data_IF_533384669995
#
_entry.id   IF_533384669995
#
_cell.length_a   1.000
_cell.length_b   1.000
_cell.length_c   1.000
_cell.angle_alpha   90.00
_cell.angle_beta   90.00
_cell.angle_gamma   90.00
#
_symmetry.space_group_name_H-M   'P 1'
#
loop_
_entity.id
_entity.type
_entity.pdbx_description
1 polymer ?
#
# COMPACT_ATOMS: atom_id res chain seq x y z
N UNK A 1 -8.06 -0.58 23.97
CA UNK A 1 -7.52 -0.52 22.04
C UNK A 1 -9.53 -0.76 21.73
N UNK A 2 -9.78 0.06 20.69
CA UNK A 2 -11.24 0.31 20.27
C UNK A 2 -11.47 -1.77 19.33
N UNK A 3 -12.67 -2.11 19.37
CA UNK A 3 -13.01 -3.33 18.56
C UNK A 3 -12.39 -2.93 17.33
N UNK A 4 -12.76 -1.84 16.57
CA UNK A 4 -12.09 -2.24 15.29
C UNK A 4 -10.49 -2.57 15.05
N UNK A 5 -9.27 -2.14 15.58
CA UNK A 5 -8.16 -2.32 15.87
C UNK A 5 -8.02 -3.66 16.46
N UNK A 6 -8.67 -4.26 17.05
CA UNK A 6 -8.55 -5.74 16.97
C UNK A 6 -9.32 -6.70 16.37
N UNK A 7 -10.11 -6.61 15.37
CA UNK A 7 -10.83 -6.50 14.11
C UNK A 7 -9.56 -6.80 12.94
N UNK A 8 -8.66 -5.57 12.89
CA UNK A 8 -7.94 -5.28 11.92
C UNK A 8 -6.89 -6.30 11.59
N UNK A 9 -6.12 -6.33 13.30
CA UNK A 9 -5.22 -6.92 13.41
C UNK A 9 -5.36 -8.63 13.43
N UNK A 10 -6.74 -8.45 13.52
CA UNK A 10 -7.37 -9.83 13.23
C UNK A 10 -7.09 -10.29 11.73
N UNK A 11 -6.94 -9.78 10.66
CA UNK A 11 -7.06 -10.20 9.39
C UNK A 11 -6.02 -9.86 9.29
N UNK A 12 -4.92 -8.96 9.57
CA UNK A 12 -3.50 -9.44 8.99
C UNK A 12 -2.80 -10.57 9.59
N UNK A 13 -3.25 -11.93 10.27
CA UNK A 13 -3.04 -12.85 10.79
C UNK A 13 -3.86 -13.95 10.68
N UNK A 14 -5.24 -13.37 10.21
CA UNK A 14 -6.22 -14.70 9.59
C UNK A 14 -5.42 -15.72 8.36
N UNK A 15 -5.36 -16.64 9.03
CA UNK A 15 -5.08 -17.91 8.16
C UNK A 15 -6.05 -18.28 7.21
N UNK A 16 -5.62 -18.08 6.09
CA UNK A 16 -5.80 -18.39 4.56
C UNK A 16 -5.42 -19.72 3.79
N UNK A 17 -6.22 -20.78 4.16
CA UNK A 17 -5.98 -22.23 2.94
C UNK A 17 -5.97 -22.09 1.86
N UNK A 18 -4.71 -22.41 1.11
CA UNK A 18 -4.33 -21.79 -0.54
C UNK A 18 -5.64 -22.71 -0.93
N UNK A 19 -6.16 -21.90 -2.17
CA UNK A 19 -7.02 -22.68 -3.02
C UNK A 19 -5.99 -23.72 -3.86
N UNK A 20 -6.45 -24.48 -3.98
CA UNK A 20 -6.13 -25.99 -5.22
C UNK A 20 -5.99 -25.02 -6.20
N UNK A 21 -4.87 -25.58 -7.88
CA UNK A 21 -4.88 -24.91 -8.38
C UNK A 21 -6.61 -25.52 -9.65
N UNK A 22 -6.72 -26.56 -9.22
CA UNK A 22 -7.99 -27.22 -10.11
C UNK A 22 -9.22 -26.30 -9.97
N UNK A 23 -9.45 -26.08 -8.32
CA UNK A 23 -10.62 -25.16 -8.27
C UNK A 23 -10.23 -23.80 -8.94
N UNK A 24 -8.90 -23.14 -8.86
CA UNK A 24 -8.98 -22.07 -9.46
C UNK A 24 -9.18 -22.02 -10.77
N UNK A 25 -8.74 -22.96 -11.64
CA UNK A 25 -9.03 -23.62 -13.27
C UNK A 25 -10.92 -23.74 -12.92
N UNK A 26 -11.59 -24.29 -12.45
CA UNK A 26 -12.54 -24.29 -12.62
C UNK A 26 -13.24 -22.98 -12.21
N UNK A 27 -13.14 -22.20 -11.47
CA UNK A 27 -13.84 -20.79 -10.99
C UNK A 27 -13.22 -19.74 -12.71
N UNK A 28 -12.27 -20.04 -12.90
CA UNK A 28 -12.06 -18.64 -13.80
C UNK A 28 -12.62 -19.44 -15.12
N UNK A 29 -12.64 -20.44 -15.77
CA UNK A 29 -13.28 -21.45 -16.69
C UNK A 29 -14.92 -21.34 -16.38
N UNK A 30 -15.13 -21.29 -15.54
CA UNK A 30 -17.05 -21.49 -15.06
C UNK A 30 -17.35 -19.71 -15.03
N UNK A 31 -16.32 -18.97 -14.94
CA UNK A 31 -17.44 -17.44 -14.47
C UNK A 31 -16.55 -16.37 -15.71
N UNK A 32 -15.13 -16.89 -15.68
CA UNK A 32 -14.70 -15.58 -17.15
C UNK A 32 -14.61 -16.32 -18.35
N UNK A 33 -14.87 -17.91 -18.51
CA UNK A 33 -14.45 -18.50 -19.74
C UNK A 33 -13.22 -18.38 -20.53
N UNK A 34 -12.01 -18.13 -19.08
CA UNK A 34 -10.71 -18.47 -19.12
C UNK A 34 -10.35 -19.60 -19.47
N UNK A 35 -9.60 -20.16 -20.53
CA UNK A 35 -8.61 -21.23 -20.59
C UNK A 35 -7.59 -20.58 -20.42
N UNK A 36 -6.70 -21.13 -19.07
CA UNK A 36 -5.13 -20.60 -18.64
C UNK A 36 -4.50 -21.53 -18.27
N UNK A 37 -3.23 -21.09 -18.00
CA UNK A 37 -1.90 -21.68 -17.29
C UNK A 37 -2.30 -20.94 -16.35
N UNK A 38 -1.97 -21.25 -14.77
CA UNK A 38 -1.81 -20.46 -13.55
C UNK A 38 -0.88 -21.02 -12.88
N UNK A 39 -0.31 -19.59 -12.40
CA UNK A 39 0.96 -19.26 -11.72
C UNK A 39 0.96 -18.56 -9.86
N UNK A 40 0.94 -18.83 -9.01
CA UNK A 40 0.66 -18.24 -7.98
C UNK A 40 1.44 -17.59 -7.68
N UNK A 41 0.84 -16.34 -6.82
CA UNK A 41 1.70 -15.07 -6.77
C UNK A 41 2.25 -14.78 -5.49
N UNK A 42 3.13 -13.66 -4.71
CA UNK A 42 3.37 -13.59 -3.97
C UNK A 42 1.93 -12.45 -3.40
N UNK A 43 1.46 -12.86 -1.64
CA UNK A 43 -0.03 -11.57 -1.53
C UNK A 43 0.63 -11.95 -0.17
N UNK A 44 -0.02 -10.70 1.15
CA UNK A 44 0.59 -10.84 2.15
C UNK A 44 -1.38 -11.13 3.26
N UNK A 45 -1.98 -11.05 2.35
CA UNK A 45 -3.46 -11.17 2.94
C UNK A 45 -4.42 -11.80 1.65
N UNK A 46 -4.65 -11.86 0.08
CA UNK A 46 -5.42 -12.17 -0.77
C UNK A 46 -4.22 -13.39 -1.21
N UNK A 47 -4.94 -14.33 -2.04
CA UNK A 47 -4.23 -15.27 -2.71
C UNK A 47 -4.22 -14.44 -4.21
N UNK A 48 -2.71 -14.18 -4.60
CA UNK A 48 -2.90 -13.87 -5.62
C UNK A 48 -2.50 -14.72 -6.72
N UNK A 49 -2.82 -14.87 -8.02
CA UNK A 49 -2.67 -15.82 -9.20
C UNK A 49 -2.29 -15.12 -10.68
N UNK A 50 -1.24 -15.04 -11.28
CA UNK A 50 -1.36 -14.96 -12.90
C UNK A 50 -1.70 -16.08 -13.81
N UNK A 51 -3.04 -15.67 -14.39
CA UNK A 51 -3.41 -16.48 -15.31
C UNK A 51 -2.76 -16.29 -16.44
N UNK A 52 -2.29 -16.98 -17.24
CA UNK A 52 -1.63 -17.02 -18.93
C UNK A 52 -2.62 -17.65 -19.98
N UNK A 53 -3.42 -16.76 -20.31
CA UNK A 53 -4.69 -17.59 -21.48
C UNK A 53 -3.97 -17.71 -22.89
N UNK A 54 -4.47 -18.61 -22.89
CA UNK A 54 -3.69 -19.65 -24.49
C UNK A 54 -3.76 -18.60 -25.42
N UNK A 55 -4.73 -17.72 -25.84
CA UNK A 55 -3.71 -16.58 -26.64
C UNK A 55 -2.89 -15.39 -26.39
N UNK A 56 -2.18 -15.79 -25.34
CA UNK A 56 -1.01 -15.04 -24.68
C UNK A 56 -1.55 -13.86 -23.69
N UNK A 57 -2.97 -13.58 -23.37
CA UNK A 57 -3.41 -12.91 -22.64
C UNK A 57 -3.08 -13.13 -20.84
N UNK A 58 -2.81 -11.71 -20.62
CA UNK A 58 -2.23 -12.39 -19.28
C UNK A 58 -3.04 -11.11 -17.82
N UNK A 59 -4.01 -12.40 -16.68
CA UNK A 59 -4.29 -11.51 -16.17
C UNK A 59 -3.99 -11.73 -14.60
N UNK A 60 -4.24 -11.14 -13.02
CA UNK A 60 -4.20 -11.66 -12.08
C UNK A 60 -5.32 -11.57 -11.66
N UNK A 61 -5.77 -13.05 -11.23
CA UNK A 61 -7.14 -13.34 -10.11
C UNK A 61 -6.38 -13.11 -8.68
N UNK A 62 -7.57 -12.30 -8.05
CA UNK A 62 -7.21 -11.78 -7.13
C UNK A 62 -8.49 -12.82 -5.83
N UNK A 63 -8.02 -13.66 -4.74
CA UNK A 63 -9.24 -14.02 -4.15
C UNK A 63 -9.06 -13.26 -2.76
N UNK A 64 -9.75 -12.76 -2.04
CA UNK A 64 -10.28 -12.04 -0.79
C UNK A 64 -9.50 -13.16 -0.30
N UNK A 65 -9.43 -12.48 1.18
CA UNK A 65 -9.20 -13.26 2.13
C UNK A 65 -10.50 -13.44 3.17
N UNK A 66 -10.82 -14.84 3.73
CA UNK A 66 -12.31 -14.44 4.14
C UNK A 66 -12.65 -13.85 5.09
N UNK A 67 -11.44 -13.30 5.83
CA UNK A 67 -11.35 -12.07 7.12
C UNK A 67 -11.58 -10.45 6.41
N UNK A 68 -11.56 -10.32 4.86
CA UNK A 68 -11.97 -9.50 4.37
C UNK A 68 -13.75 -8.88 3.74
N UNK A 69 -14.14 -8.06 4.03
CA UNK A 69 -15.30 -7.62 3.93
C UNK A 69 -15.37 -7.47 2.58
N UNK A 70 -16.92 -7.81 2.05
CA UNK A 70 -16.90 -7.82 0.60
C UNK A 70 -17.24 -6.41 0.24
N UNK A 71 -17.58 -5.05 1.13
CA UNK A 71 -17.75 -4.11 1.04
C UNK A 71 -16.34 -3.64 0.53
N UNK A 72 -15.19 -4.28 1.52
CA UNK A 72 -13.57 -3.81 1.01
C UNK A 72 -13.25 -4.28 0.00
N UNK A 73 -13.90 -5.07 -0.84
CA UNK A 73 -13.32 -5.65 -1.93
C UNK A 73 -14.17 -4.57 -2.87
N UNK A 74 -15.46 -4.74 -3.11
CA UNK A 74 -16.26 -3.25 -3.73
C UNK A 74 -15.90 -2.27 -4.04
N UNK A 75 -15.14 -1.44 -2.54
CA UNK A 75 -14.20 -0.19 -2.45
C UNK A 75 -13.23 0.11 -3.53
N UNK A 76 -12.36 -1.64 -3.66
CA UNK A 76 -10.98 -1.46 -4.49
C UNK A 76 -11.94 -1.71 -5.79
N UNK A 77 -12.70 -2.09 -6.26
CA UNK A 77 -13.04 -3.22 -7.42
C UNK A 77 -13.81 -1.60 -8.10
N UNK A 78 -14.70 -0.60 -7.57
CA UNK A 78 -14.85 0.73 -7.75
C UNK A 78 -14.14 1.73 -8.21
N UNK A 79 -13.24 1.53 -7.46
CA UNK A 79 -12.04 2.75 -7.36
C UNK A 79 -11.41 2.53 -8.79
N UNK A 80 -11.10 0.61 -9.24
CA UNK A 80 -10.42 0.40 -10.60
C UNK A 80 -11.25 1.61 -11.76
N UNK A 81 -12.75 1.14 -11.60
CA UNK A 81 -13.55 1.70 -12.85
C UNK A 81 -13.84 2.60 -12.81
N UNK A 82 -13.71 3.87 -11.43
CA UNK A 82 -13.49 5.32 -11.20
C UNK A 82 -12.43 5.65 -12.02
N UNK A 83 -10.94 5.59 -11.75
CA UNK A 83 -9.96 5.40 -12.19
C UNK A 83 -10.05 5.50 -14.16
N UNK A 84 -10.77 4.02 -14.33
CA UNK A 84 -11.05 4.06 -15.72
C UNK A 84 -11.60 5.06 -16.54
N UNK A 85 -12.84 5.50 -15.77
CA UNK A 85 -13.40 6.23 -16.51
C UNK A 85 -12.84 7.71 -16.60
N UNK A 86 -12.23 7.93 -15.52
CA UNK A 86 -11.19 9.42 -15.27
C UNK A 86 -10.10 9.72 -16.19
N UNK A 87 -9.04 8.81 -15.80
CA UNK A 87 -7.72 8.69 -16.13
C UNK A 87 -7.48 7.16 -16.90
N UNK A 88 -7.88 6.76 -18.18
CA UNK A 88 -7.70 5.63 -19.42
C UNK A 88 -6.17 5.48 -18.88
N UNK A 89 -5.57 6.51 -19.58
CA UNK A 89 -4.02 6.14 -19.62
C UNK A 89 -3.59 6.07 -18.32
N UNK A 90 -4.23 6.16 -17.09
CA UNK A 90 -3.35 5.98 -15.80
C UNK A 90 -2.74 4.55 -15.74
N UNK A 91 -1.41 3.86 -15.94
CA UNK A 91 -1.39 2.60 -15.23
C UNK A 91 -1.80 1.68 -14.37
N UNK A 92 -2.81 1.67 -14.35
CA UNK A 92 -3.46 1.23 -13.32
C UNK A 92 -4.08 -0.26 -13.68
N UNK A 93 -4.64 -1.32 -13.04
CA UNK A 93 -4.97 -2.65 -13.22
C UNK A 93 -6.88 -2.64 -13.92
N UNK A 94 -7.01 -2.85 -15.07
CA UNK A 94 -8.68 -3.25 -15.23
C UNK A 94 -9.06 -4.34 -15.10
N UNK A 95 -10.39 -4.10 -14.33
CA UNK A 95 -11.00 -5.21 -14.15
C UNK A 95 -11.68 -6.00 -15.33
N UNK A 96 -11.37 -6.98 -15.44
CA UNK A 96 -12.59 -8.15 -16.50
C UNK A 96 -13.55 -8.24 -15.60
N UNK A 97 -14.40 -8.19 -16.27
CA UNK A 97 -16.20 -8.55 -16.15
C UNK A 97 -16.36 -10.07 -16.59
N UNK A 98 -17.39 -11.02 -15.63
CA UNK A 98 -17.57 -12.30 -15.71
C UNK A 98 -18.67 -12.29 -16.61
N UNK A 99 -19.26 -13.56 -17.17
CA UNK A 99 -20.02 -13.82 -18.31
C UNK A 99 -21.25 -13.09 -18.11
N UNK A 100 -21.52 -12.88 -16.73
CA UNK A 100 -22.74 -11.95 -16.71
C UNK A 100 -22.64 -10.73 -16.95
N UNK A 101 -21.30 -9.84 -16.57
CA UNK A 101 -21.41 -8.42 -16.54
C UNK A 101 -21.35 -8.11 -15.43
N UNK A 102 -20.70 -8.95 -14.57
CA UNK A 102 -20.07 -8.59 -13.05
C UNK A 102 -18.56 -8.57 -12.89
N UNK A 103 -18.44 -7.85 -11.77
CA UNK A 103 -16.89 -7.21 -11.76
C UNK A 103 -16.45 -8.39 -10.28
N UNK A 104 -17.03 -8.75 -9.61
CA UNK A 104 -16.12 -10.25 -9.25
C UNK A 104 -17.37 -11.17 -8.76
N UNK A 105 -16.67 -12.35 -8.54
CA UNK A 105 -17.51 -14.02 -8.33
C UNK A 105 -17.80 -14.62 -6.51
N UNK A 106 -18.58 -14.37 -6.32
CA UNK A 106 -18.91 -14.64 -4.49
C UNK A 106 -19.17 -16.63 -4.45
N UNK A 107 -17.98 -17.24 -3.87
CA UNK A 107 -18.05 -18.63 -4.34
C UNK A 107 -18.27 -18.90 -2.61
N UNK A 108 -18.51 -20.25 -2.26
CA UNK A 108 -17.85 -20.77 -1.19
C UNK A 108 -16.47 -21.66 -1.25
N UNK A 109 -15.55 -21.28 -0.30
CA UNK A 109 -14.90 -22.30 -0.54
C UNK A 109 -14.88 -24.06 0.15
N UNK A 110 -13.92 -24.73 -0.16
CA UNK A 110 -14.37 -26.60 0.62
C UNK A 110 -14.17 -26.58 2.20
N UNK A 111 -14.34 -25.14 2.68
CA UNK A 111 -14.06 -25.08 4.44
C UNK A 111 -16.02 -24.33 4.53
N UNK A 112 -16.09 -23.99 3.62
CA UNK A 112 -17.81 -22.73 3.70
C UNK A 112 -17.91 -21.78 4.04
N UNK A 113 -16.46 -21.57 3.74
CA UNK A 113 -15.95 -19.70 4.13
C UNK A 113 -16.38 -19.49 2.62
N UNK A 114 -17.34 -17.97 3.10
CA UNK A 114 -17.60 -17.30 1.64
C UNK A 114 -16.24 -16.07 1.08
N UNK A 115 -16.15 -16.45 -0.03
CA UNK A 115 -14.48 -15.75 -0.35
C UNK A 115 -15.54 -14.52 -2.00
N UNK A 116 -14.52 -13.87 -1.86
CA UNK A 116 -14.68 -12.82 -3.24
C UNK A 116 -13.69 -13.16 -3.99
N UNK A 117 -13.47 -13.24 -5.44
CA UNK A 117 -12.62 -13.34 -6.63
C UNK A 117 -12.91 -12.19 -7.72
N UNK A 118 -12.07 -11.79 -8.17
CA UNK A 118 -11.82 -10.79 -9.42
C UNK A 118 -10.48 -10.93 -10.25
N UNK A 119 -10.98 -10.57 -11.09
CA UNK A 119 -10.13 -10.91 -12.65
C UNK A 119 -9.58 -9.88 -12.79
N UNK A 120 -8.44 -9.01 -12.88
CA UNK A 120 -7.56 -8.29 -13.76
C UNK A 120 -6.83 -8.11 -14.34
N UNK A 121 -6.58 -7.00 -15.22
CA UNK A 121 -5.56 -7.28 -16.53
C UNK A 121 -3.68 -7.33 -15.36
N UNK A 122 -3.17 -8.10 -15.89
CA UNK A 122 -2.14 -7.73 -15.44
C UNK A 122 -1.07 -7.08 -16.22
N UNK A 123 -0.26 -6.01 -15.42
CA UNK A 123 0.34 -4.75 -16.16
C UNK A 123 2.23 -5.82 -16.36
N UNK A 124 2.09 -4.99 -17.85
CA UNK A 124 4.06 -5.34 -17.59
C UNK A 124 5.16 -4.60 -17.15
N UNK A 125 5.98 -5.29 -16.74
CA UNK A 125 6.95 -4.42 -16.43
C UNK A 125 7.93 -5.28 -15.23
N UNK A 126 8.45 -4.87 -13.89
CA UNK A 126 9.29 -5.30 -12.86
C UNK A 126 8.88 -4.55 -11.77
N UNK A 127 8.91 -5.16 -10.99
CA UNK A 127 8.32 -4.53 -9.23
C UNK A 127 9.81 -3.13 -9.14
N UNK A 128 9.07 -1.72 -8.87
CA UNK A 128 10.41 -0.80 -8.73
C UNK A 128 11.36 -1.47 -7.10
N UNK A 129 10.98 -2.26 -6.52
CA UNK A 129 11.69 -2.77 -5.12
C UNK A 129 13.07 -3.19 -5.49
N UNK A 130 12.95 -3.70 -7.08
CA UNK A 130 14.16 -4.45 -7.47
C UNK A 130 15.49 -3.09 -8.04
N UNK A 131 15.19 -1.93 -7.90
CA UNK A 131 15.63 -0.65 -9.02
C UNK A 131 16.52 0.03 -7.57
N UNK A 132 17.54 0.54 -8.58
CA UNK A 132 18.02 1.56 -8.16
C UNK A 132 17.18 3.09 -7.50
N UNK A 133 17.26 3.65 -6.61
CA UNK A 133 16.63 4.51 -6.49
C UNK A 133 16.81 5.90 -7.02
N UNK A 134 16.97 6.27 -8.54
CA UNK A 134 17.67 7.50 -8.94
C UNK A 134 16.57 8.51 -8.70
N UNK A 135 17.18 9.80 -8.70
CA UNK A 135 16.39 10.95 -8.48
C UNK A 135 15.34 11.10 -9.43
N UNK A 136 15.40 10.35 -10.69
CA UNK A 136 14.37 10.73 -11.96
C UNK A 136 13.30 9.42 -11.63
N UNK A 137 13.61 8.09 -11.27
CA UNK A 137 12.95 7.57 -10.60
C UNK A 137 11.53 8.12 -9.67
N UNK A 138 12.47 8.41 -8.01
CA UNK A 138 11.53 9.19 -7.21
C UNK A 138 10.73 10.13 -7.97
N UNK A 139 11.36 11.41 -9.05
CA UNK A 139 10.34 12.24 -9.43
C UNK A 139 9.30 11.49 -10.13
N UNK A 140 9.50 10.46 -10.69
CA UNK A 140 8.22 9.71 -11.92
C UNK A 140 7.53 8.89 -10.72
N UNK A 141 7.55 8.32 -9.71
CA UNK A 141 7.16 8.14 -8.69
C UNK A 141 5.74 9.04 -7.82
N UNK A 142 6.74 10.38 -7.56
CA UNK A 142 5.87 11.13 -6.96
C UNK A 142 4.72 11.99 -8.38
N UNK A 143 4.90 11.90 -9.99
CA UNK A 143 4.38 12.49 -10.66
C UNK A 143 3.28 11.13 -10.71
N UNK A 144 3.56 10.01 -10.95
CA UNK A 144 2.33 9.20 -10.79
C UNK A 144 1.33 9.21 -9.90
N UNK A 145 1.88 9.24 -8.32
CA UNK A 145 0.96 9.46 -7.43
C UNK A 145 0.49 10.72 -7.28
N UNK A 146 0.37 11.65 -7.92
CA UNK A 146 -0.35 13.34 -8.50
C UNK A 146 -1.18 12.59 -9.33
N UNK A 147 -1.13 12.01 -10.22
CA UNK A 147 -1.99 11.39 -11.24
C UNK A 147 -3.09 10.80 -10.78
N UNK A 148 -2.62 9.92 -9.87
CA UNK A 148 -3.53 9.08 -8.86
C UNK A 148 -4.35 10.15 -8.38
N UNK A 149 -3.82 10.70 -6.99
CA UNK A 149 -4.50 12.14 -6.88
C UNK A 149 -5.41 12.13 -7.16
N UNK A 150 -5.39 12.80 -8.78
CA UNK A 150 -6.49 13.71 -9.43
C UNK A 150 -7.50 12.67 -10.06
N UNK A 151 -7.23 11.32 -10.35
CA UNK A 151 -8.24 10.14 -11.20
C UNK A 151 -9.02 10.15 -9.87
N UNK A 152 -8.32 9.77 -8.58
CA UNK A 152 -9.40 9.54 -7.64
C UNK A 152 -10.24 10.84 -6.91
N UNK A 153 -10.03 12.14 -7.51
CA UNK A 153 -10.83 13.10 -7.33
C UNK A 153 -12.43 12.83 -7.73
N UNK A 154 -13.03 13.22 -5.89
CA UNK A 154 -14.60 12.84 -6.37
C UNK A 154 -14.91 11.73 -6.33
N UNK A 155 -14.41 10.49 -6.17
CA UNK A 155 -14.76 9.36 -5.85
C UNK A 155 -14.83 9.15 -4.17
N UNK A 156 -15.90 8.41 -4.09
CA UNK A 156 -16.33 8.15 -2.70
C UNK A 156 -16.99 6.87 -2.54
N UNK A 157 -17.25 6.41 -1.51
CA UNK A 157 -17.92 4.73 -1.34
C UNK A 157 -17.81 4.60 0.03
N UNK A 158 -19.12 3.82 0.35
CA UNK A 158 -19.88 3.67 1.56
C UNK A 158 -18.31 3.28 2.71
N UNK A 159 -17.68 2.22 2.51
CA UNK A 159 -16.63 1.86 2.66
C UNK A 159 -15.46 2.33 2.93
N UNK A 160 -15.32 4.02 2.27
CA UNK A 160 -14.02 4.86 2.22
C UNK A 160 -13.62 4.78 3.63
N UNK A 161 -14.30 5.20 4.63
CA UNK A 161 -13.72 5.27 6.37
C UNK A 161 -13.36 4.08 6.91
N UNK A 162 -12.94 2.85 6.49
CA UNK A 162 -12.44 2.31 7.29
C UNK A 162 -10.95 2.29 7.78
N UNK A 163 -10.44 1.79 8.87
CA UNK A 163 -9.42 1.78 9.73
C UNK A 163 -8.85 0.90 9.18
N UNK A 164 -7.49 1.62 8.69
CA UNK A 164 -6.11 0.38 8.11
C UNK A 164 -5.13 0.73 9.23
N UNK A 165 -4.46 0.18 9.35
CA UNK A 165 -3.37 -0.17 10.39
C UNK A 165 -2.37 0.57 9.69
N UNK A 166 -1.93 0.56 8.42
CA UNK A 166 -0.57 1.13 7.66
C UNK A 166 -1.21 2.68 7.46
N UNK A 167 -2.34 3.45 7.77
CA UNK A 167 -2.88 4.90 7.72
C UNK A 167 -2.40 5.41 8.91
N UNK A 168 -1.18 6.66 8.24
CA UNK A 168 -0.94 7.26 9.67
C UNK A 168 -1.77 8.29 10.22
N UNK A 169 -2.82 8.13 10.19
CA UNK A 169 -4.14 8.61 11.03
C UNK A 169 -3.81 7.68 12.43
N UNK A 170 -3.45 6.26 12.20
CA UNK A 170 -3.65 5.73 13.35
C UNK A 170 -1.96 5.57 14.05
N UNK A 171 -1.11 6.34 13.56
CA UNK A 171 0.19 5.97 14.60
C UNK A 171 0.64 6.36 15.89
N UNK A 172 -0.94 6.98 16.59
CA UNK A 172 -1.07 6.56 17.87
C UNK A 172 -0.59 4.92 18.29
N UNK A 173 -1.57 4.32 17.77
CA UNK A 173 -1.50 2.89 17.53
C UNK A 173 -0.05 2.19 18.45
N UNK A 174 0.75 2.67 17.60
CA UNK A 174 2.04 2.02 17.99
C UNK A 174 2.81 1.83 19.17
N UNK A 175 2.08 2.76 19.91
CA UNK A 175 1.98 2.30 21.64
C UNK A 175 2.20 0.98 22.04
N UNK A 176 0.37 1.00 21.35
CA UNK A 176 0.36 -0.50 21.65
C UNK A 176 1.03 -1.42 21.15
N UNK A 177 1.76 -1.37 19.80
CA UNK A 177 2.24 -2.56 19.69
C UNK A 177 3.31 -2.67 19.96
N UNK A 178 3.67 -1.43 20.24
CA UNK A 178 5.32 -1.79 20.96
C UNK A 178 5.38 -2.29 22.43
N UNK A 179 4.12 -2.04 23.24
CA UNK A 179 3.79 -2.76 24.97
C UNK A 179 3.98 -3.99 24.19
N UNK A 180 3.47 -4.59 23.20
CA UNK A 180 3.42 -6.22 23.03
C UNK A 180 4.63 -6.90 22.33
N UNK A 181 5.84 -5.90 22.14
CA UNK A 181 7.08 -5.75 21.44
C UNK A 181 8.31 -6.21 22.36
N UNK A 182 7.96 -6.34 23.37
CA UNK A 182 8.91 -6.18 24.89
C UNK A 182 10.78 -6.10 24.54
N UNK A 183 10.91 -7.12 23.00
CA UNK A 183 12.46 -7.62 22.27
C UNK A 183 12.70 -6.78 21.33
N UNK A 184 11.81 -5.11 21.24
CA UNK A 184 12.08 -4.30 20.31
C UNK A 184 13.67 -3.76 20.13
N UNK A 185 14.68 -3.65 19.89
CA UNK A 185 15.79 -2.86 20.46
C UNK A 185 15.56 -1.63 20.57
N UNK A 186 14.76 -1.02 19.91
CA UNK A 186 15.21 0.92 19.96
C UNK A 186 13.57 1.26 20.68
N UNK A 187 13.00 0.53 21.39
CA UNK A 187 12.04 0.67 21.69
C UNK A 187 11.61 1.73 22.78
N UNK A 188 12.81 2.73 23.05
CA UNK A 188 12.97 3.86 24.15
C UNK A 188 12.48 5.01 22.71
N UNK A 189 13.61 4.82 22.07
CA UNK A 189 13.83 6.05 20.85
C UNK A 189 12.46 5.83 20.08
N UNK A 190 11.83 4.81 19.81
CA UNK A 190 10.10 4.64 18.80
C UNK A 190 9.19 5.37 20.06
N UNK A 191 9.01 5.07 20.86
CA UNK A 191 8.13 5.83 22.22
C UNK A 191 8.41 7.12 22.28
N UNK A 192 9.53 7.40 22.36
CA UNK A 192 10.30 9.48 22.53
C UNK A 192 9.99 9.81 20.51
N UNK A 193 9.65 9.22 19.76
CA UNK A 193 9.61 9.12 18.70
C UNK A 193 7.69 9.75 18.65
N UNK A 194 7.21 8.58 18.94
CA UNK A 194 5.03 8.57 19.27
C UNK A 194 4.98 9.84 19.51
N UNK A 195 5.86 10.32 20.96
CA UNK A 195 5.21 10.85 21.63
C UNK A 195 5.32 12.20 21.22
N UNK A 196 6.65 12.83 20.49
CA UNK A 196 6.26 13.83 19.07
C UNK A 196 5.33 14.06 17.76
N UNK A 197 5.18 12.84 17.68
CA UNK A 197 4.67 12.92 16.51
C UNK A 197 3.05 12.59 16.51
N UNK A 198 2.66 11.63 17.76
CA UNK A 198 1.05 11.84 18.14
C UNK A 198 0.47 12.95 17.69
N UNK A 199 1.22 14.07 18.81
CA UNK A 199 0.14 15.56 19.43
C UNK A 199 0.03 16.26 17.89
N UNK A 200 1.09 16.10 16.90
CA UNK A 200 1.42 17.23 15.52
C UNK A 200 0.34 16.50 15.14
N UNK A 201 0.33 15.22 14.60
CA UNK A 201 -0.44 15.03 13.87
C UNK A 201 -2.05 14.90 13.93
N UNK A 202 -2.26 14.44 15.22
CA UNK A 202 -3.70 14.57 15.79
C UNK A 202 -4.17 15.88 15.07
N UNK A 203 -3.36 17.09 15.70
CA UNK A 203 -3.96 18.18 15.89
C UNK A 203 -4.10 18.86 14.41
N UNK A 204 -3.34 18.27 13.51
CA UNK A 204 -3.48 18.99 12.23
C UNK A 204 -4.03 18.35 10.93
N UNK A 205 -3.84 17.06 11.16
CA UNK A 205 -4.38 16.00 10.01
C UNK A 205 -5.29 16.32 9.58
N UNK A 206 -6.65 16.59 10.66
CA UNK A 206 -8.03 16.38 10.25
C UNK A 206 -8.24 17.98 9.57
N UNK A 207 -7.75 18.90 9.51
CA UNK A 207 -7.98 20.32 9.24
C UNK A 207 -7.34 20.45 7.53
N UNK A 208 -6.68 19.32 7.18
CA UNK A 208 -6.11 19.18 5.67
C UNK A 208 -7.23 18.88 4.32
N UNK A 209 -6.75 18.23 3.50
CA UNK A 209 -7.60 18.49 2.52
C UNK A 209 -7.46 16.88 2.53
N UNK A 210 -8.94 16.26 2.25
CA UNK A 210 -9.05 14.63 2.71
C UNK A 210 -9.76 14.28 1.25
N UNK A 211 -9.34 12.81 0.89
CA UNK A 211 -10.15 12.36 -0.58
C UNK A 211 -9.99 10.86 -0.55
N UNK A 212 -10.42 10.03 -0.94
CA UNK A 212 -9.57 8.73 -1.37
C UNK A 212 -8.44 8.60 -1.76
N UNK A 213 -7.13 8.24 -1.27
CA UNK A 213 -6.21 7.86 -1.71
C UNK A 213 -5.33 6.26 -1.57
N UNK A 214 -4.65 5.82 -2.63
CA UNK A 214 -4.23 4.87 -2.41
C UNK A 214 -3.37 4.45 -1.33
N UNK A 215 -2.87 4.96 -0.43
CA UNK A 215 -2.51 5.12 0.97
C UNK A 215 -0.88 4.00 0.72
N UNK A 216 -0.86 3.42 -0.04
CA UNK A 216 0.23 2.45 0.41
C UNK A 216 1.32 1.96 -1.50
N UNK A 217 1.65 3.51 -1.54
CA UNK A 217 2.33 3.78 -2.92
C UNK A 217 3.76 3.50 -2.67
N UNK A 218 4.28 2.06 -2.29
CA UNK A 218 5.15 1.68 -2.11
C UNK A 218 6.23 0.83 -3.18
N UNK A 219 7.68 0.91 -3.43
CA UNK A 219 7.83 0.26 -4.05
C UNK A 219 8.20 -1.31 -4.89
N UNK A 220 6.95 -2.17 -3.93
CA UNK A 220 6.60 -3.43 -3.99
C UNK A 220 5.19 -3.18 -5.13
N UNK A 221 4.22 -2.12 -4.75
CA UNK A 221 3.20 -2.01 -5.76
C UNK A 221 3.55 -1.01 -6.85
N UNK A 222 4.70 -0.52 -7.22
CA UNK A 222 5.14 0.50 -8.69
C UNK A 222 5.68 -0.41 -9.35
N UNK A 223 5.02 -0.41 -10.64
CA UNK A 223 6.33 -0.89 -11.63
C UNK A 223 6.80 -0.37 -12.56
N UNK A 224 7.67 -0.63 -12.63
CA UNK A 224 8.82 0.18 -13.67
C UNK A 224 9.12 -0.59 -15.10
N UNK A 225 9.46 0.35 -16.52
CA UNK A 225 9.90 -1.32 -17.06
C UNK A 225 11.17 -1.51 -17.03
N UNK A 226 11.14 -2.93 -18.17
CA UNK A 226 12.57 -3.76 -18.11
C UNK A 226 13.86 -3.01 -18.49
N UNK A 227 13.36 -2.09 -18.92
CA UNK A 227 14.52 -1.96 -20.15
C UNK A 227 14.47 0.10 -19.68
N UNK A 228 13.63 0.44 -19.27
CA UNK A 228 13.98 2.07 -18.79
C UNK A 228 13.23 2.04 -17.18
N UNK A 229 14.18 2.03 -16.50
CA UNK A 229 13.96 2.00 -14.99
C UNK A 229 12.99 3.47 -14.45
N UNK A 230 13.65 4.55 -15.23
CA UNK A 230 12.82 5.65 -15.06
C UNK A 230 11.66 5.84 -15.46
N UNK A 231 11.00 4.47 -16.16
CA UNK A 231 9.33 4.92 -16.91
C UNK A 231 8.26 3.87 -15.80
N UNK A 232 7.58 4.69 -15.23
CA UNK A 232 6.37 3.96 -14.61
C UNK A 232 5.47 3.08 -15.03
N UNK A 233 5.32 2.32 -15.22
CA UNK A 233 4.80 0.94 -15.67
C UNK A 233 3.29 0.53 -15.37
N UNK A 234 3.19 1.12 -13.92
CA UNK A 234 1.81 0.31 -13.32
C UNK A 234 2.01 0.49 -11.73
N UNK A 235 0.55 0.71 -11.43
CA UNK A 235 0.69 1.13 -10.23
C UNK A 235 -0.37 -0.24 -9.61
N UNK A 236 -0.28 -0.69 -8.73
CA UNK A 236 -0.69 -2.09 -8.24
C UNK A 236 -1.13 -2.15 -6.83
N UNK A 237 -2.14 -3.19 -6.59
CA UNK A 237 -2.16 -2.98 -4.90
C UNK A 237 -3.29 -2.29 -4.21
N UNK A 238 -4.39 -2.11 -4.44
CA UNK A 238 -5.68 -0.78 -3.81
C UNK A 238 -5.90 -1.32 -2.99
N UNK A 239 -5.42 -2.36 -2.20
CA UNK A 239 -5.65 -3.18 -1.12
C UNK A 239 -5.75 -2.15 0.73
N UNK A 240 -5.41 -1.29 0.28
CA UNK A 240 -5.41 -0.34 1.26
C UNK A 240 -5.45 1.53 1.38
N UNK A 241 -6.39 1.24 0.13
CA UNK A 241 -7.08 2.51 0.17
C UNK A 241 -8.31 2.98 1.15
N UNK A 242 -7.92 3.82 1.44
CA UNK A 242 -8.55 4.81 2.68
C UNK A 242 -8.87 6.39 2.36
N UNK A 243 -9.90 6.72 2.84
CA UNK A 243 -10.43 8.20 2.77
C UNK A 243 -9.27 8.62 3.78
N UNK A 244 -8.75 9.77 3.71
CA UNK A 244 -7.62 10.30 4.53
C UNK A 244 -7.11 11.73 4.11
N UNK A 245 -6.06 12.80 4.47
CA UNK A 245 -5.32 13.70 4.04
C UNK A 245 -4.66 13.08 2.47
N UNK A 246 -4.78 14.25 1.98
CA UNK A 246 -4.58 13.64 0.45
C UNK A 246 -2.82 13.72 0.86
N UNK A 247 -1.83 15.00 1.98
CA UNK A 247 -0.57 14.33 1.94
C UNK A 247 -0.05 13.30 2.20
N UNK A 248 -0.98 12.35 2.72
CA UNK A 248 -0.91 11.17 3.79
C UNK A 248 -0.13 10.08 2.64
N UNK A 249 -0.66 10.22 1.47
CA UNK A 249 -0.04 9.41 0.21
C UNK A 249 1.30 9.74 -0.51
N UNK A 250 1.43 11.19 -0.11
CA UNK A 250 2.81 11.72 -0.56
C UNK A 250 3.87 11.32 0.25
N UNK A 251 3.36 11.22 1.80
CA UNK A 251 4.42 10.92 2.70
C UNK A 251 4.57 9.69 3.17
N UNK A 252 3.74 8.52 2.27
CA UNK A 252 4.28 7.20 2.70
C UNK A 252 5.10 6.90 1.04
N UNK A 253 4.74 7.36 0.09
CA UNK A 253 5.18 7.68 -0.87
C UNK A 253 7.18 7.97 -0.41
N UNK A 254 7.07 9.00 -0.41
CA UNK A 254 8.22 9.94 -0.08
C UNK A 254 9.33 8.64 0.55
N UNK A 255 8.64 8.20 2.08
CA UNK A 255 9.15 7.43 3.15
C UNK A 255 9.85 5.90 2.26
N UNK A 256 8.82 5.12 1.57
CA UNK A 256 8.68 4.34 1.23
C UNK A 256 10.02 4.21 -0.14
N UNK A 257 9.92 5.55 -0.64
CA UNK A 257 11.30 5.50 -1.68
C UNK A 257 13.05 6.03 -0.97
N UNK A 258 12.97 6.52 0.14
CA UNK A 258 14.22 6.30 0.80
C UNK A 258 15.01 5.13 0.55
N UNK A 259 16.04 5.15 -0.09
CA UNK A 259 16.98 3.59 -0.44
C UNK A 259 16.96 3.25 0.72
N UNK A 260 17.00 1.38 0.82
CA UNK A 260 16.62 0.69 1.88
C UNK A 260 18.66 1.11 2.65
N UNK A 261 19.74 1.10 1.50
CA UNK A 261 21.39 1.53 1.90
C UNK A 261 21.61 2.90 2.34
N UNK A 262 19.90 3.80 2.02
CA UNK A 262 20.27 5.02 2.79
C UNK A 262 20.67 5.42 4.11
N UNK A 263 21.84 5.99 4.67
CA UNK A 263 22.06 6.14 6.62
C UNK A 263 22.27 7.33 6.71
N UNK A 264 22.56 8.54 5.40
CA UNK A 264 22.74 9.70 5.69
C UNK A 264 20.92 10.68 5.80
N UNK A 265 20.90 11.14 6.84
CA UNK A 265 19.44 12.22 6.84
C UNK A 265 19.49 13.20 5.60
N UNK A 266 20.39 13.64 5.23
CA UNK A 266 20.24 14.55 4.42
C UNK A 266 20.04 14.40 3.33
N UNK A 267 20.96 12.75 2.57
CA UNK A 267 20.17 12.44 1.44
C UNK A 267 18.54 11.72 1.66
N UNK A 268 18.28 11.43 2.47
CA UNK A 268 17.19 10.95 3.09
C UNK A 268 16.09 12.03 2.58
N UNK A 269 16.66 13.03 2.99
CA UNK A 269 15.44 14.72 2.69
C UNK A 269 15.69 14.90 0.67
N UNK A 270 16.76 14.53 0.56
CA UNK A 270 16.66 14.90 -1.06
C UNK A 270 15.54 13.88 -1.57
N UNK A 271 15.92 12.58 -1.08
CA UNK A 271 14.98 11.70 -1.62
C UNK A 271 13.52 11.98 -1.28
N UNK A 272 12.86 12.62 -0.54
CA UNK A 272 11.21 13.01 -0.02
C UNK A 272 11.49 14.56 -0.55
N UNK A 273 12.10 15.49 -0.97
CA UNK A 273 11.99 16.30 -1.96
C UNK A 273 11.93 16.04 -3.27
N UNK A 274 12.39 15.08 -3.98
CA UNK A 274 12.35 15.03 -5.28
C UNK A 274 10.93 14.53 -5.81
N UNK A 275 10.30 12.95 -4.57
CA UNK A 275 8.82 12.81 -4.76
C UNK A 275 7.96 14.07 -4.63
N UNK A 276 8.45 14.68 -3.07
CA UNK A 276 7.58 16.06 -3.08
C UNK A 276 7.01 16.91 -3.84
N UNK A 277 8.47 17.61 -4.81
CA UNK A 277 8.59 18.74 -6.10
C UNK A 277 7.58 18.00 -6.87
N UNK A 278 8.08 16.61 -7.47
CA UNK A 278 7.47 16.43 -8.94
C UNK A 278 5.68 15.99 -8.82
N UNK A 279 5.39 15.85 -7.20
CA UNK A 279 3.95 15.89 -6.67
C UNK A 279 3.40 17.17 -6.64
N UNK A 280 3.64 17.70 -6.21
CA UNK A 280 3.90 19.53 -5.82
C UNK A 280 3.65 20.25 -7.75
N UNK A 281 4.35 19.91 -8.27
CA UNK A 281 4.25 20.39 -9.73
C UNK A 281 2.87 20.17 -10.34
N UNK A 282 2.19 18.69 -10.26
CA UNK A 282 1.08 18.44 -10.76
C UNK A 282 0.27 18.54 -10.26
N UNK A 283 -0.03 18.92 -8.33
CA UNK A 283 -0.79 18.70 -7.59
C UNK A 283 -0.18 19.57 -6.35
N UNK A 284 -0.44 20.84 -6.77
CA UNK A 284 -0.01 21.87 -5.47
C UNK A 284 -0.57 21.35 -4.34
N UNK A 285 0.82 21.63 -3.06
CA UNK A 285 0.49 21.15 -2.01
C UNK A 285 0.24 22.58 -1.53
N UNK A 286 -0.57 22.62 -0.03
CA UNK A 286 -1.23 23.84 0.42
C UNK A 286 0.07 24.56 1.52
N UNK A 287 0.66 25.18 1.63
CA UNK A 287 1.62 25.78 2.86
C UNK A 287 1.59 24.73 4.38
N UNK A 288 0.20 24.41 4.54
CA UNK A 288 -0.19 23.56 6.06
C UNK A 288 0.26 22.12 5.63
N UNK A 289 0.18 21.66 4.53
CA UNK A 289 0.39 20.19 4.28
C UNK A 289 1.69 20.31 4.06
N UNK A 290 2.34 21.23 3.41
CA UNK A 290 3.87 20.57 3.34
C UNK A 290 4.86 21.15 4.84
N UNK A 291 3.96 21.94 5.67
CA UNK A 291 4.28 21.89 7.35
C UNK A 291 4.47 20.60 7.95
N UNK A 292 3.48 19.95 7.60
CA UNK A 292 3.01 18.23 7.89
C UNK A 292 3.49 17.48 7.80
N UNK A 293 4.06 17.29 6.39
CA UNK A 293 4.73 16.03 5.51
C UNK A 293 6.16 15.91 6.50
N UNK A 294 6.78 16.00 6.82
CA UNK A 294 8.16 15.78 7.61
C UNK A 294 7.92 14.89 8.95
N UNK A 295 6.57 15.36 9.60
CA UNK A 295 6.31 14.40 10.72
C UNK A 295 5.42 13.37 10.00
N UNK A 296 4.70 12.92 8.87
CA UNK A 296 4.14 12.37 8.59
C UNK A 296 4.94 10.91 7.76
N UNK A 297 5.94 11.79 6.85
CA UNK A 297 7.13 10.53 6.55
C UNK A 297 7.56 10.04 7.63
N UNK A 298 8.11 10.21 9.07
CA UNK A 298 8.53 10.13 10.14
C UNK A 298 7.85 9.51 10.91
N UNK A 299 6.56 8.82 10.65
CA UNK A 299 5.17 8.35 11.33
C UNK A 299 5.17 6.86 10.02
N UNK A 300 5.78 6.95 8.85
CA UNK A 300 5.12 6.17 8.29
C UNK A 300 6.84 5.42 8.29
N UNK A 301 7.74 5.55 8.62
CA UNK A 301 9.03 4.91 8.43
C UNK A 301 8.95 4.71 9.97
N UNK A 302 8.35 4.94 10.86
CA UNK A 302 8.26 4.48 12.79
C UNK A 302 7.26 3.37 12.48
N UNK A 303 6.29 3.36 11.81
CA UNK A 303 5.06 2.59 11.42
C UNK A 303 5.34 1.26 10.69
N UNK A 304 6.36 1.31 9.31
CA UNK A 304 7.09 0.33 8.64
C UNK A 304 8.49 -0.58 10.01
N UNK A 305 8.71 0.31 10.79
CA UNK A 305 9.35 -0.66 11.26
C UNK A 305 8.82 -1.64 12.83
N UNK A 306 7.70 -0.70 13.03
CA UNK A 306 7.19 -1.19 14.41
C UNK A 306 5.75 -2.57 13.82
N UNK A 307 5.16 -2.31 12.68
CA UNK A 307 4.61 -3.40 12.17
C UNK A 307 5.28 -4.75 11.76
N UNK A 308 6.05 -3.95 10.91
CA UNK A 308 7.11 -5.58 10.35
C UNK A 308 7.68 -6.30 11.29
N UNK A 309 8.65 -5.54 12.42
CA UNK A 309 8.61 -6.65 13.51
C UNK A 309 7.64 -7.12 14.46
N UNK A 310 6.26 -6.81 14.85
CA UNK A 310 4.91 -7.30 15.05
C UNK A 310 4.86 -8.58 14.11
N UNK A 311 4.70 -8.45 13.00
CA UNK A 311 4.63 -9.42 12.31
C UNK A 311 5.64 -10.44 12.12
N UNK A 312 6.72 -10.15 12.17
CA UNK A 312 7.63 -11.23 12.54
C UNK A 312 7.76 -12.55 13.68
N UNK A 313 7.61 -11.59 14.83
CA UNK A 313 7.54 -12.23 15.92
C UNK A 313 5.86 -13.07 16.03
N UNK A 314 4.67 -12.78 15.24
CA UNK A 314 3.49 -13.47 15.45
C UNK A 314 3.52 -14.33 14.25
N UNK A 315 4.18 -14.23 13.43
CA UNK A 315 4.00 -15.38 12.01
C UNK A 315 5.51 -15.69 11.45
N UNK A 316 6.72 -15.80 12.25
CA UNK A 316 7.59 -16.80 12.48
C UNK A 316 8.14 -17.46 11.46
N UNK A 317 6.84 -18.37 10.47
CA UNK A 317 6.62 -19.02 9.20
C UNK A 317 6.53 -18.12 7.81
N UNK A 318 6.22 -16.93 8.23
CA UNK A 318 6.05 -15.97 7.16
C UNK A 318 7.10 -15.89 6.33
N UNK A 319 6.85 -16.49 4.80
CA UNK A 319 8.10 -16.10 3.99
C UNK A 319 7.88 -14.55 3.54
N UNK A 320 7.06 -13.84 3.77
CA UNK A 320 6.62 -12.66 3.60
C UNK A 320 7.69 -11.51 4.15
N UNK A 321 7.46 -11.31 5.70
CA UNK A 321 7.99 -11.26 6.94
C UNK A 321 9.32 -11.29 6.95
N UNK A 322 10.22 -10.86 7.40
CA UNK A 322 11.76 -11.62 7.46
C UNK A 322 12.33 -10.54 8.59
N UNK A 323 12.96 -10.91 10.40
CA UNK A 323 13.66 -9.95 10.66
C UNK A 323 14.19 -8.76 9.98
N UNK A 324 14.27 -7.70 10.52
CA UNK A 324 15.15 -6.83 10.22
C UNK A 324 16.50 -6.27 11.04
N UNK A 325 17.55 -6.26 10.26
CA UNK A 325 18.70 -6.11 10.82
C UNK A 325 18.30 -4.63 11.91
N UNK A 326 19.54 -4.76 12.87
CA UNK A 326 19.22 -3.90 13.65
C UNK A 326 19.42 -2.14 13.58
N UNK A 327 20.92 -2.52 12.47
CA UNK A 327 21.40 -1.01 11.99
C UNK A 327 20.60 -0.46 11.30
N UNK A 328 20.06 -1.39 10.21
CA UNK A 328 18.74 -0.89 9.95
C UNK A 328 17.24 0.30 10.38
N UNK A 329 16.93 -0.92 11.39
CA UNK A 329 16.19 -0.12 12.58
C UNK A 329 16.57 1.38 12.75
N UNK A 330 17.90 1.03 13.63
CA UNK A 330 18.54 2.41 14.46
C UNK A 330 18.71 3.71 13.09
N UNK A 331 19.05 3.30 11.74
CA UNK A 331 18.86 4.64 10.49
C UNK A 331 17.76 4.83 10.28
N UNK A 332 16.69 3.66 9.67
CA UNK A 332 15.44 3.92 9.66
C UNK A 332 14.96 5.29 10.75
N UNK A 333 15.01 5.08 12.44
CA UNK A 333 14.58 5.82 13.06
C UNK A 333 15.72 7.17 13.38
N UNK A 334 16.62 6.98 12.96
CA UNK A 334 17.37 8.61 13.39
C UNK A 334 17.36 9.31 12.07
N UNK A 335 16.68 8.55 10.89
CA UNK A 335 16.33 9.66 9.74
C UNK A 335 14.20 10.17 10.11
N UNK A 336 13.51 8.89 10.53
CA UNK A 336 12.52 9.44 10.98
C UNK A 336 12.82 10.72 12.02
N UNK A 337 13.40 11.02 13.07
CA UNK A 337 13.50 11.82 13.81
C UNK A 337 14.01 12.70 13.02
N UNK A 338 15.26 12.99 12.21
CA UNK A 338 15.59 14.29 11.58
C UNK A 338 14.50 14.97 10.44
N UNK A 339 13.78 13.85 10.02
CA UNK A 339 12.20 14.29 8.83
C UNK A 339 11.24 15.19 9.58
N UNK A 340 11.08 14.82 10.92
CA UNK A 340 10.19 15.28 11.99
C UNK A 340 10.58 17.10 12.44
N UNK A 341 11.74 17.26 12.43
CA UNK A 341 12.34 18.64 12.60
C UNK A 341 12.38 19.22 11.05
N UNK A 342 12.62 18.80 10.38
CA UNK A 342 12.68 19.48 8.84
C UNK A 342 11.88 19.94 8.07
N UNK A 343 11.53 21.19 7.61
CA UNK A 343 10.64 22.03 6.90
C UNK A 343 11.07 21.52 5.56
N UNK A 344 9.84 20.88 4.72
CA UNK A 344 9.77 20.62 3.37
C UNK A 344 9.43 22.30 2.69
N UNK A 345 10.50 22.49 1.98
CA UNK A 345 10.28 23.12 1.04
C UNK A 345 10.33 22.94 -0.46
N UNK A 346 9.16 23.09 -1.25
CA UNK A 346 9.01 22.99 -2.95
C UNK A 346 8.92 24.30 -3.69
#
# INVERSE_FOLDING_TARGET
MSADMHAFLATMVAPSRPMPIECILALVGQHYGLEARVTRLTGERDENFRLTADDGAEYVLKIANPAESPAETDLQTAALLHIEKTDPELPCPRVLRDRTGGTHVRFGDECGAQRTARVLTFLPGRLLGASIRSQRQRAACGRIGARMTLALRGFDHPAAKRSIVWDVRHTRHMRWLLEELPGFPYQSAARELLERLVPRIESQLPHLRHQMVHNDLNPLNILVDSTDEERVTGVIDFGDMTHTALIADVAVCAAELIAPECVDPEEAHESILDVTSAYHACVPLLQRELALLGALVAARLLMTLVIHEWHVQRNPTSGHFKALDPDFMRTRLHIADRSLLEEIQV
#
